data_IF_734293149743
#
_entry.id   IF_734293149743
#
_cell.length_a   1.000
_cell.length_b   1.000
_cell.length_c   1.000
_cell.angle_alpha   90.00
_cell.angle_beta   90.00
_cell.angle_gamma   90.00
#
_symmetry.space_group_name_H-M   'P 1'
#
loop_
_entity.id
_entity.type
_entity.pdbx_description
1 polymer ?
#
# COMPACT_ATOMS: atom_id res chain seq x y z
N UNK A 1 61.86 84.15 21.60
CA UNK A 1 61.28 85.03 22.56
C UNK A 1 60.57 83.78 22.94
N UNK A 2 60.44 83.42 24.55
CA UNK A 2 59.24 82.61 25.19
C UNK A 2 58.28 83.22 24.85
N UNK A 3 57.30 81.79 24.60
CA UNK A 3 55.49 81.89 25.26
C UNK A 3 55.24 80.85 25.59
N UNK A 4 55.46 80.12 26.94
CA UNK A 4 54.47 78.92 27.65
C UNK A 4 52.97 79.35 27.32
N UNK A 5 52.20 78.11 26.70
CA UNK A 5 50.96 78.02 26.75
C UNK A 5 50.74 76.58 27.95
N UNK A 6 49.44 77.31 28.80
CA UNK A 6 49.23 75.69 29.14
C UNK A 6 48.14 75.31 28.50
N UNK A 7 48.37 73.97 28.37
CA UNK A 7 47.28 73.14 28.01
C UNK A 7 46.50 72.28 28.71
N UNK A 8 45.28 72.83 29.43
CA UNK A 8 44.43 72.21 30.02
C UNK A 8 44.42 70.47 29.86
N UNK A 9 44.28 69.62 30.88
CA UNK A 9 43.80 68.13 30.75
C UNK A 9 42.33 67.93 30.98
N UNK A 10 41.72 67.53 29.81
CA UNK A 10 40.19 67.65 29.28
C UNK A 10 40.52 65.74 29.54
N UNK A 11 39.58 64.85 30.72
CA UNK A 11 39.66 63.73 31.12
C UNK A 11 37.82 63.45 30.45
N UNK A 12 38.59 63.12 29.12
CA UNK A 12 37.27 62.17 28.74
C UNK A 12 36.74 61.31 29.30
N UNK A 13 35.69 60.76 29.74
CA UNK A 13 35.03 59.88 30.61
C UNK A 13 34.30 59.67 29.55
N UNK A 14 35.07 58.32 28.79
CA UNK A 14 34.44 56.84 27.83
C UNK A 14 33.47 56.40 28.55
N UNK A 15 31.74 56.68 28.42
CA UNK A 15 30.83 56.33 29.14
C UNK A 15 31.18 54.65 27.95
N UNK A 16 31.07 53.85 28.46
CA UNK A 16 31.20 52.69 27.50
C UNK A 16 29.55 52.25 28.18
N UNK A 17 28.54 52.92 27.34
CA UNK A 17 27.41 52.33 27.56
C UNK A 17 27.31 50.96 27.02
N UNK A 18 26.86 49.79 27.53
CA UNK A 18 26.40 48.30 26.44
C UNK A 18 26.12 48.90 25.28
N UNK A 19 27.14 48.05 24.16
CA UNK A 19 26.46 48.20 22.99
C UNK A 19 25.44 47.24 22.78
N UNK A 20 24.18 47.71 22.66
CA UNK A 20 22.97 46.93 22.29
C UNK A 20 23.81 46.62 21.25
N UNK A 21 24.02 45.13 20.77
CA UNK A 21 23.93 44.52 19.25
C UNK A 21 22.26 44.45 18.49
N UNK A 22 22.56 45.01 18.15
CA UNK A 22 21.07 45.00 17.07
C UNK A 22 20.95 43.50 17.20
N UNK A 23 19.89 42.84 17.48
CA UNK A 23 19.22 41.44 17.36
C UNK A 23 18.85 41.20 15.95
N UNK A 24 19.74 40.72 15.00
CA UNK A 24 19.09 40.35 13.65
C UNK A 24 18.81 39.64 13.19
N UNK A 25 17.87 39.44 12.51
CA UNK A 25 17.01 38.15 12.20
C UNK A 25 17.70 36.94 11.61
N UNK A 26 17.47 36.10 11.83
CA UNK A 26 17.88 34.75 11.13
C UNK A 26 17.51 34.75 9.31
N UNK A 27 18.03 34.60 8.61
CA UNK A 27 17.36 34.30 7.20
C UNK A 27 15.99 33.08 7.03
N UNK A 28 14.97 33.11 6.86
CA UNK A 28 13.78 31.97 6.61
C UNK A 28 14.43 31.13 6.33
N UNK A 29 14.40 29.96 7.00
CA UNK A 29 14.38 28.60 6.62
C UNK A 29 13.63 28.21 5.20
N UNK A 30 14.09 27.74 4.26
CA UNK A 30 13.51 27.31 3.25
C UNK A 30 12.85 26.11 3.08
N UNK A 31 11.33 26.16 2.38
CA UNK A 31 10.15 25.15 2.62
C UNK A 31 10.83 23.88 2.48
N UNK A 32 9.72 23.03 1.52
CA UNK A 32 9.82 21.70 1.26
C UNK A 32 10.32 21.94 -0.36
N UNK A 33 10.53 21.26 -1.09
CA UNK A 33 10.98 21.83 -2.65
C UNK A 33 9.16 21.78 -3.44
N UNK A 34 8.87 22.66 -3.24
CA UNK A 34 7.43 22.73 -4.46
C UNK A 34 7.41 22.08 -5.24
N UNK A 35 8.24 21.66 -6.39
CA UNK A 35 8.61 21.16 -7.53
C UNK A 35 7.95 19.65 -7.28
N UNK A 36 8.33 19.12 -6.18
CA UNK A 36 8.10 17.58 -5.70
C UNK A 36 6.46 17.63 -4.90
N UNK A 37 5.97 18.89 -4.35
CA UNK A 37 4.95 18.72 -3.87
C UNK A 37 3.63 18.05 -4.89
N UNK A 38 2.68 17.30 -4.86
CA UNK A 38 1.49 16.56 -5.14
C UNK A 38 0.10 16.46 -4.40
N UNK A 39 -0.84 16.77 -4.97
CA UNK A 39 -2.08 16.36 -4.56
C UNK A 39 -2.78 14.97 -4.26
N UNK A 40 -2.27 14.38 -4.94
CA UNK A 40 -2.45 12.78 -4.51
C UNK A 40 -0.82 11.83 -5.24
N UNK A 41 -0.67 10.92 -4.49
CA UNK A 41 0.21 9.98 -4.53
C UNK A 41 0.02 8.87 -5.21
N UNK A 42 -0.18 8.14 -6.32
CA UNK A 42 -0.25 6.22 -6.76
C UNK A 42 0.99 5.97 -5.95
N UNK A 43 0.57 4.64 -5.57
CA UNK A 43 1.12 3.42 -4.84
C UNK A 43 1.09 2.39 -5.49
N UNK A 44 1.53 1.63 -6.31
CA UNK A 44 1.16 0.56 -7.14
C UNK A 44 2.43 -0.66 -7.34
N UNK A 45 2.01 -1.64 -7.32
CA UNK A 45 2.96 -3.04 -7.40
C UNK A 45 3.60 -2.61 -8.67
N UNK A 46 3.41 -2.84 -9.98
CA UNK A 46 3.89 -2.64 -11.34
C UNK A 46 3.56 -1.54 -11.87
N UNK A 47 4.43 -1.30 -13.07
CA UNK A 47 4.35 -0.10 -14.17
C UNK A 47 3.28 -0.94 -15.09
N UNK A 48 1.86 -0.46 -14.85
CA UNK A 48 0.91 -0.79 -15.91
C UNK A 48 -0.21 -0.64 -14.64
N UNK A 49 0.01 -0.79 -13.27
CA UNK A 49 -1.33 -0.74 -12.63
C UNK A 49 -2.06 0.97 -12.28
N UNK A 50 -1.09 2.26 -12.79
CA UNK A 50 -1.44 3.34 -12.62
C UNK A 50 -2.71 3.89 -13.79
N UNK A 51 -2.91 2.32 -14.84
CA UNK A 51 -4.13 2.61 -15.27
C UNK A 51 -5.37 2.41 -14.83
N UNK A 52 -5.38 1.83 -13.76
CA UNK A 52 -6.47 1.44 -12.57
C UNK A 52 -7.28 2.68 -13.10
N UNK A 53 -6.70 3.61 -12.84
CA UNK A 53 -7.14 5.14 -12.09
C UNK A 53 -6.88 6.00 -12.76
N UNK A 54 -6.16 5.99 -14.42
CA UNK A 54 -5.90 6.81 -14.98
C UNK A 54 -6.94 7.72 -15.57
N UNK A 55 -8.40 7.73 -16.06
CA UNK A 55 -9.00 8.16 -16.33
C UNK A 55 -9.48 9.29 -15.26
N UNK A 56 -9.56 8.80 -13.86
CA UNK A 56 -9.52 9.88 -12.95
C UNK A 56 -8.62 11.07 -12.46
N UNK A 57 -7.36 10.06 -12.83
CA UNK A 57 -6.02 11.23 -12.60
C UNK A 57 -6.06 12.35 -13.86
N UNK A 58 -6.12 12.03 -14.89
CA UNK A 58 -6.45 12.78 -16.22
C UNK A 58 -7.77 13.87 -15.74
N UNK A 59 -8.87 13.10 -15.33
CA UNK A 59 -9.77 14.28 -14.97
C UNK A 59 -9.09 14.88 -14.24
N UNK A 60 -8.71 14.81 -13.09
CA UNK A 60 -8.37 15.80 -11.66
C UNK A 60 -7.49 16.67 -12.05
N UNK A 61 -6.84 16.21 -12.79
CA UNK A 61 -5.43 16.88 -13.46
C UNK A 61 -6.23 18.10 -14.22
N UNK A 62 -6.80 17.84 -15.43
CA UNK A 62 -7.21 18.83 -16.46
C UNK A 62 -8.43 20.16 -15.56
N UNK A 63 -9.73 18.95 -15.28
CA UNK A 63 -10.69 20.08 -14.61
C UNK A 63 -10.10 20.68 -12.92
N UNK A 64 -9.46 20.19 -12.35
CA UNK A 64 -9.29 20.38 -10.83
C UNK A 64 -7.97 20.77 -11.03
N UNK A 65 -6.85 20.90 -11.34
CA UNK A 65 -5.79 21.26 -11.31
C UNK A 65 -4.91 20.38 -10.74
N UNK A 66 -5.18 19.47 -10.00
CA UNK A 66 -4.46 18.09 -9.46
C UNK A 66 -3.47 18.18 -9.90
N UNK A 67 -1.98 17.72 -9.00
CA UNK A 67 -1.06 17.58 -8.89
C UNK A 67 -0.43 15.71 -8.69
N UNK A 68 -0.04 14.92 -9.42
CA UNK A 68 -0.53 13.25 -8.87
C UNK A 68 1.55 13.24 -9.30
N UNK A 69 1.99 11.92 -8.80
CA UNK A 69 2.76 11.52 -9.15
C UNK A 69 2.80 10.17 -8.30
N UNK A 70 3.32 8.89 -9.40
CA UNK A 70 3.21 7.36 -8.65
C UNK A 70 4.79 6.99 -8.20
N UNK A 71 4.63 5.83 -7.45
CA UNK A 71 5.48 5.26 -6.98
C UNK A 71 4.96 3.65 -7.29
N UNK A 72 6.24 3.06 -8.08
CA UNK A 72 5.77 1.31 -8.42
C UNK A 72 6.97 0.84 -7.55
N UNK A 73 6.21 -0.23 -6.68
CA UNK A 73 7.26 -1.04 -5.70
C UNK A 73 8.32 -2.13 -6.26
N UNK A 74 7.71 -2.22 -7.55
CA UNK A 74 8.82 -3.48 -8.99
C UNK A 74 8.64 -2.39 -9.78
N UNK A 75 10.02 -2.91 -11.08
CA UNK A 75 9.81 -2.60 -11.92
C UNK A 75 9.49 -3.39 -13.07
N UNK A 76 8.68 -4.36 -12.42
CA UNK A 76 7.91 -5.47 -13.72
C UNK A 76 8.39 -5.89 -14.31
N UNK A 77 9.73 -6.82 -14.16
CA UNK A 77 10.93 -7.53 -14.26
C UNK A 77 10.26 -8.78 -14.31
N UNK A 78 9.14 -9.69 -13.89
CA UNK A 78 9.19 -10.65 -14.04
C UNK A 78 7.73 -10.87 -14.52
N UNK A 79 7.42 -10.16 -15.23
CA UNK A 79 5.80 -10.15 -16.29
C UNK A 79 6.05 -11.12 -17.56
N UNK A 80 5.30 -11.07 -18.35
CA UNK A 80 5.32 -11.31 -20.05
C UNK A 80 5.95 -10.07 -20.82
N UNK A 81 6.71 -10.71 -21.85
CA UNK A 81 7.06 -9.46 -22.81
C UNK A 81 6.51 -9.96 -24.32
N UNK A 82 5.79 -8.96 -24.51
CA UNK A 82 4.71 -9.00 -25.84
C UNK A 82 5.83 -8.86 -27.38
N UNK A 83 6.80 -8.11 -26.86
CA UNK A 83 7.40 -7.24 -27.69
C UNK A 83 8.54 -7.87 -28.47
N UNK A 84 9.35 -8.00 -27.24
CA UNK A 84 10.72 -8.81 -27.34
C UNK A 84 11.20 -9.82 -26.41
N UNK A 85 12.66 -10.22 -26.81
CA UNK A 85 13.16 -11.49 -25.66
C UNK A 85 13.99 -10.77 -24.64
N UNK A 86 13.87 -9.36 -24.17
CA UNK A 86 14.12 -8.46 -22.85
C UNK A 86 13.78 -8.82 -21.79
N UNK A 87 14.28 -9.82 -21.09
CA UNK A 87 13.34 -10.07 -19.64
C UNK A 87 14.29 -9.69 -18.58
N UNK A 88 13.67 -10.06 -16.94
CA UNK A 88 14.27 -9.25 -15.87
C UNK A 88 15.07 -7.98 -15.88
N UNK A 89 16.20 -7.82 -15.42
CA UNK A 89 16.28 -6.52 -15.35
C UNK A 89 16.37 -5.62 -16.96
N UNK A 90 16.60 -6.04 -17.86
CA UNK A 90 16.42 -5.57 -19.44
C UNK A 90 15.02 -5.44 -19.44
N UNK A 91 13.93 -5.90 -19.28
CA UNK A 91 12.96 -5.84 -19.17
C UNK A 91 12.32 -4.93 -18.28
N UNK A 92 12.70 -4.57 -17.43
CA UNK A 92 12.81 -3.52 -15.88
C UNK A 92 13.10 -2.11 -16.49
N UNK A 93 14.19 -2.26 -17.28
CA UNK A 93 14.27 -0.64 -17.62
C UNK A 93 13.66 -0.46 -18.95
N UNK A 94 13.14 -1.32 -19.94
CA UNK A 94 11.83 -1.13 -20.88
C UNK A 94 10.57 -0.86 -20.20
N UNK A 95 9.95 -1.34 -19.11
CA UNK A 95 8.43 -0.80 -18.93
C UNK A 95 8.89 0.19 -17.74
N UNK A 96 9.96 0.49 -17.34
CA UNK A 96 10.33 2.08 -16.95
C UNK A 96 10.08 3.00 -17.39
N UNK A 97 10.23 3.05 -19.08
CA UNK A 97 10.43 4.02 -19.77
C UNK A 97 8.67 4.09 -20.41
N UNK A 98 7.89 2.68 -20.62
CA UNK A 98 6.60 2.42 -20.97
C UNK A 98 5.52 3.35 -20.15
N UNK A 99 6.06 3.16 -18.85
CA UNK A 99 5.47 3.80 -17.78
C UNK A 99 5.47 5.57 -17.75
N UNK A 100 6.94 5.60 -18.17
CA UNK A 100 7.09 7.18 -18.27
C UNK A 100 6.65 7.95 -19.40
N UNK A 101 6.17 7.05 -20.20
CA UNK A 101 5.74 7.92 -21.31
C UNK A 101 4.20 7.84 -21.31
N UNK A 102 3.44 6.48 -20.79
CA UNK A 102 1.86 6.78 -20.43
C UNK A 102 1.66 7.75 -19.64
N UNK A 103 2.12 8.00 -18.46
CA UNK A 103 2.30 8.94 -17.46
C UNK A 103 2.17 10.32 -18.31
N UNK A 104 2.99 10.71 -18.69
CA UNK A 104 2.66 11.59 -19.74
C UNK A 104 1.79 12.00 -20.73
N UNK A 105 1.35 10.97 -21.07
CA UNK A 105 -0.14 11.47 -22.01
C UNK A 105 -1.25 12.00 -21.03
N UNK A 106 -1.01 11.64 -19.71
CA UNK A 106 -2.02 12.33 -19.27
C UNK A 106 -1.49 13.53 -17.75
N UNK A 107 -0.74 13.82 -18.03
CA UNK A 107 0.09 14.39 -17.15
C UNK A 107 0.45 14.45 -16.16
N UNK A 108 1.53 13.51 -15.75
CA UNK A 108 1.89 12.95 -14.62
C UNK A 108 3.30 12.66 -15.41
N UNK A 109 4.10 13.70 -14.39
CA UNK A 109 6.11 13.55 -14.84
C UNK A 109 6.79 13.15 -13.88
N UNK A 110 6.17 12.73 -12.93
CA UNK A 110 7.21 12.71 -11.38
C UNK A 110 6.71 11.00 -11.04
N UNK A 111 7.58 10.50 -11.26
CA UNK A 111 7.11 8.54 -11.06
C UNK A 111 8.98 8.26 -10.59
N UNK A 112 8.69 7.72 -9.71
CA UNK A 112 9.75 7.09 -9.22
C UNK A 112 9.42 5.11 -8.72
N UNK A 113 10.67 4.53 -8.84
CA UNK A 113 10.68 2.95 -9.02
C UNK A 113 11.22 2.16 -7.85
N UNK A 114 10.97 1.60 -7.27
CA UNK A 114 11.79 0.40 -5.82
C UNK A 114 12.60 -0.83 -6.75
N UNK A 115 13.52 -0.92 -5.88
CA UNK A 115 14.08 -2.12 -5.97
C UNK A 115 13.37 -3.52 -6.21
N UNK A 116 12.10 -3.30 -5.21
CA UNK A 116 11.34 -4.81 -5.32
C UNK A 116 11.23 -5.63 -6.85
N UNK A 117 11.54 -6.91 -6.55
CA UNK A 117 11.22 -8.01 -7.88
C UNK A 117 9.82 -8.21 -7.69
N UNK A 118 9.03 -8.51 -8.84
CA UNK A 118 7.44 -8.90 -9.03
C UNK A 118 7.94 -10.18 -8.74
N UNK A 119 6.85 -11.14 -7.76
CA UNK A 119 6.88 -12.50 -7.19
C UNK A 119 5.93 -13.26 -7.79
N UNK A 120 5.88 -14.66 -7.86
CA UNK A 120 4.57 -15.24 -8.25
C UNK A 120 3.81 -16.00 -7.41
N UNK A 121 2.45 -15.97 -7.25
CA UNK A 121 1.88 -17.11 -6.38
C UNK A 121 0.16 -16.18 -5.60
N UNK A 122 0.24 -15.91 -4.62
CA UNK A 122 -0.87 -15.19 -3.57
C UNK A 122 -0.29 -14.99 -2.50
N UNK A 123 0.66 -15.04 -1.98
CA UNK A 123 1.07 -14.77 -0.96
C UNK A 123 1.42 -13.45 -0.38
N UNK A 124 1.14 -12.62 0.05
CA UNK A 124 1.31 -11.29 0.39
C UNK A 124 2.62 -11.52 0.65
N UNK A 125 3.05 -12.19 1.96
CA UNK A 125 4.14 -12.22 3.15
C UNK A 125 5.55 -12.57 2.23
N UNK A 126 5.39 -13.25 1.33
CA UNK A 126 6.38 -13.72 0.29
C UNK A 126 6.95 -12.17 -0.58
N UNK A 127 5.92 -11.55 -1.37
CA UNK A 127 5.99 -10.07 -1.74
C UNK A 127 6.93 -9.49 -0.71
N UNK A 128 6.46 -9.09 0.19
CA UNK A 128 6.66 -7.88 1.19
C UNK A 128 8.52 -8.52 1.49
N UNK A 129 8.84 -9.69 2.19
CA UNK A 129 10.02 -9.98 2.26
C UNK A 129 10.96 -10.43 0.94
N UNK A 130 10.65 -10.70 -0.06
CA UNK A 130 11.57 -10.53 -1.22
C UNK A 130 11.88 -8.52 -1.67
N UNK A 131 10.81 -8.14 -1.49
CA UNK A 131 11.14 -6.68 -1.42
C UNK A 131 11.90 -6.06 -0.79
N UNK A 132 12.41 -6.86 0.74
CA UNK A 132 12.96 -6.28 1.93
C UNK A 132 11.74 -5.10 2.28
N UNK A 133 10.78 -5.90 2.98
CA UNK A 133 9.87 -4.91 3.69
C UNK A 133 10.36 -3.64 4.48
N UNK A 134 11.43 -3.72 4.87
CA UNK A 134 11.60 -2.62 5.61
C UNK A 134 12.21 -1.44 5.18
N UNK A 135 13.22 -1.69 4.39
CA UNK A 135 13.78 -1.02 2.65
C UNK A 135 12.95 -0.34 1.86
N UNK A 136 12.16 -1.13 1.12
CA UNK A 136 11.08 -1.03 0.38
C UNK A 136 9.35 -0.04 1.60
N UNK A 137 9.73 0.29 2.78
CA UNK A 137 8.78 1.05 3.81
C UNK A 137 10.10 2.13 3.94
N UNK A 138 11.32 2.01 4.19
CA UNK A 138 11.83 3.35 3.68
C UNK A 138 11.76 4.16 2.90
N UNK A 139 11.49 3.66 1.45
CA UNK A 139 11.65 4.38 0.96
C UNK A 139 10.42 4.96 0.32
N UNK A 140 9.69 4.25 0.03
CA UNK A 140 8.02 5.05 0.10
C UNK A 140 7.61 6.06 1.43
N UNK A 141 8.44 6.11 2.45
CA UNK A 141 8.07 6.93 3.88
C UNK A 141 9.10 8.16 3.29
N UNK A 142 10.25 8.20 2.77
CA UNK A 142 10.87 9.15 2.18
C UNK A 142 10.10 9.84 0.36
N UNK A 143 9.59 8.63 -0.08
CA UNK A 143 8.75 9.46 -1.30
C UNK A 143 7.22 10.43 -0.81
N UNK A 144 6.64 10.02 0.17
CA UNK A 144 5.45 11.07 0.90
C UNK A 144 6.04 11.81 1.69
N UNK A 145 7.01 11.61 2.19
CA UNK A 145 8.21 13.12 2.83
C UNK A 145 8.47 14.67 1.90
N UNK A 146 8.87 13.44 0.68
CA UNK A 146 9.80 14.79 -0.44
C UNK A 146 8.17 15.08 -1.42
N UNK A 147 7.42 14.87 -1.46
CA UNK A 147 6.07 14.68 -2.40
C UNK A 147 4.96 15.04 -1.81
N UNK A 148 4.83 15.10 -0.01
CA UNK A 148 4.15 15.94 0.63
C UNK A 148 2.22 15.52 0.49
N UNK A 149 1.90 14.77 0.10
CA UNK A 149 0.58 13.80 -0.72
C UNK A 149 -0.67 14.32 0.58
N UNK A 150 -1.53 15.07 -0.05
CA UNK A 150 -3.11 15.45 0.63
C UNK A 150 -3.63 13.95 0.48
N UNK A 151 -3.05 13.23 -0.38
CA UNK A 151 -4.10 11.63 -0.20
C UNK A 151 -3.14 10.55 -1.30
N UNK A 152 -3.11 9.55 -0.39
CA UNK A 152 -2.33 8.33 -1.11
C UNK A 152 -3.57 7.37 -1.93
N UNK A 153 -3.30 6.67 -3.05
CA UNK A 153 -4.32 6.13 -3.82
C UNK A 153 -3.66 4.47 -4.22
N UNK A 154 -3.80 3.67 -3.58
CA UNK A 154 -3.25 2.52 -3.46
C UNK A 154 -4.14 1.07 -4.05
N UNK A 155 -2.97 0.00 -4.01
CA UNK A 155 -3.97 -1.68 -4.01
C UNK A 155 -5.06 -1.91 -2.91
N UNK A 156 -5.83 -2.68 -2.89
CA UNK A 156 -6.49 -2.86 -1.41
C UNK A 156 -5.74 -3.60 -0.71
N UNK A 157 -5.29 -3.45 0.55
CA UNK A 157 -4.60 -4.18 1.53
C UNK A 157 -5.54 -5.63 2.20
N UNK A 158 -5.71 -6.59 1.49
CA UNK A 158 -6.71 -7.66 1.84
C UNK A 158 -6.75 -8.89 0.18
N UNK A 159 -6.58 -10.04 1.03
CA UNK A 159 -6.37 -11.13 0.09
C UNK A 159 -7.87 -11.37 -0.40
N UNK A 160 -7.91 -11.19 -1.83
CA UNK A 160 -8.81 -11.75 -2.56
C UNK A 160 -8.39 -12.30 -3.80
N UNK A 161 -9.47 -13.81 -4.02
CA UNK A 161 -8.94 -14.76 -4.93
C UNK A 161 -9.37 -14.16 -6.35
N UNK A 162 -8.17 -14.90 -7.30
CA UNK A 162 -7.89 -14.87 -8.84
C UNK A 162 -7.51 -13.16 -8.99
N UNK A 163 -7.70 -12.49 -8.64
CA UNK A 163 -7.53 -10.54 -7.97
C UNK A 163 -6.66 -10.51 -7.12
N UNK A 164 -5.96 -9.11 -7.44
CA UNK A 164 -5.48 -8.07 -6.80
C UNK A 164 -4.28 -9.28 -5.87
N UNK A 165 -3.14 -10.14 -7.16
CA UNK A 165 -2.32 -10.97 -6.50
C UNK A 165 -1.36 -10.14 -5.42
N UNK A 166 0.02 -10.51 -5.03
CA UNK A 166 0.64 -10.97 -4.21
C UNK A 166 1.37 -9.55 -3.85
N UNK A 167 1.77 -8.98 -4.95
CA UNK A 167 2.57 -7.66 -5.36
C UNK A 167 1.54 -6.39 -5.14
N UNK A 168 0.67 -6.60 -5.71
CA UNK A 168 -0.61 -5.54 -5.88
C UNK A 168 -1.35 -5.24 -3.81
N UNK A 169 -1.39 -6.52 -3.33
CA UNK A 169 -1.32 -6.44 -1.94
C UNK A 169 -0.21 -6.00 -0.63
N UNK A 170 0.75 -6.27 -1.22
CA UNK A 170 2.14 -5.61 -0.94
C UNK A 170 2.30 -4.51 -0.73
N UNK A 171 1.93 -3.66 -2.16
CA UNK A 171 2.15 -2.22 -2.03
C UNK A 171 1.12 -1.88 -1.43
N UNK A 172 -0.29 -2.33 -1.33
CA UNK A 172 -1.40 -1.61 -0.79
C UNK A 172 -0.85 -1.64 1.04
N UNK A 173 0.09 -3.04 1.41
CA UNK A 173 0.50 -2.79 2.79
C UNK A 173 1.55 -1.48 3.09
N UNK A 174 2.45 -1.32 2.16
CA UNK A 174 3.24 -0.71 2.60
C UNK A 174 2.67 0.87 2.09
N UNK A 175 1.73 1.10 1.40
CA UNK A 175 1.29 2.62 1.27
C UNK A 175 0.29 2.57 2.74
N UNK A 176 0.00 1.49 3.06
CA UNK A 176 -1.52 2.10 4.33
C UNK A 176 0.07 2.34 5.38
N UNK A 177 0.69 1.72 5.65
CA UNK A 177 2.27 1.66 6.73
C UNK A 177 2.87 2.92 6.36
N UNK A 178 3.32 3.31 5.59
CA UNK A 178 3.97 4.89 4.96
C UNK A 178 2.82 5.56 4.98
N UNK A 179 1.59 5.97 5.12
CA UNK A 179 0.49 6.79 5.70
C UNK A 179 0.52 7.54 7.40
N UNK A 180 0.53 5.91 7.86
CA UNK A 180 0.77 6.14 9.57
C UNK A 180 2.32 6.63 10.05
N UNK A 181 3.94 6.44 9.26
CA UNK A 181 4.90 6.61 9.66
C UNK A 181 5.49 7.66 8.76
N UNK A 182 4.94 8.48 7.64
CA UNK A 182 6.09 9.92 7.05
C UNK A 182 5.57 11.05 8.21
N UNK A 183 4.51 11.19 9.02
CA UNK A 183 4.06 12.13 10.20
C UNK A 183 5.30 11.57 11.61
N UNK A 184 5.52 10.79 11.21
CA UNK A 184 6.60 10.21 12.98
C UNK A 184 7.75 10.55 12.17
N UNK A 185 8.60 11.37 12.82
CA UNK A 185 9.67 11.49 13.09
C UNK A 185 11.14 10.73 13.50
N UNK A 186 10.33 9.65 14.20
CA UNK A 186 11.23 9.02 14.66
C UNK A 186 11.22 7.13 13.60
N UNK A 187 10.13 7.50 12.58
CA UNK A 187 10.49 6.61 11.91
C UNK A 187 11.42 7.19 10.82
N UNK A 188 12.25 6.18 10.40
CA UNK A 188 13.57 6.62 9.53
C UNK A 188 14.26 8.12 9.75
N UNK A 189 14.25 8.15 11.08
CA UNK A 189 15.42 9.96 11.50
C UNK A 189 16.39 10.52 10.62
N UNK A 190 16.97 9.42 9.91
CA UNK A 190 18.28 9.45 9.02
C UNK A 190 17.67 10.47 7.78
N UNK A 191 16.00 10.37 7.93
CA UNK A 191 15.50 10.74 6.32
C UNK A 191 15.14 12.20 7.01
N UNK A 192 15.14 12.69 8.22
CA UNK A 192 14.54 14.12 8.70
C UNK A 192 15.44 14.99 9.18
N UNK A 193 16.58 14.59 9.40
CA UNK A 193 18.14 14.81 9.94
C UNK A 193 18.42 16.05 8.96
N UNK A 194 18.86 16.90 9.29
CA UNK A 194 19.06 18.37 8.15
C UNK A 194 20.37 17.98 7.76
N UNK A 195 20.78 18.23 6.65
CA UNK A 195 21.78 18.79 6.20
C UNK A 195 22.93 19.41 6.88
N UNK A 196 24.05 19.24 7.11
CA UNK A 196 25.12 20.41 8.11
C UNK A 196 25.50 21.32 7.20
N UNK A 197 25.52 21.27 5.75
CA UNK A 197 25.39 22.94 5.05
C UNK A 197 24.97 22.88 3.93
N UNK A 198 23.53 22.35 3.62
CA UNK A 198 22.66 22.28 1.80
C UNK A 198 23.85 22.91 1.30
N UNK A 199 24.11 24.25 1.22
CA UNK A 199 25.25 24.95 0.18
C UNK A 199 26.20 24.47 -0.27
N UNK A 200 26.89 23.14 0.19
CA UNK A 200 27.90 23.00 0.30
C UNK A 200 28.26 21.29 -0.02
N UNK A 201 29.07 21.31 -0.34
CA UNK A 201 29.45 19.05 -0.39
C UNK A 201 29.93 18.94 1.18
N UNK A 202 29.37 17.56 0.75
CA UNK A 202 29.83 16.34 1.83
C UNK A 202 28.45 16.38 2.90
N UNK A 203 27.71 16.70 2.30
CA UNK A 203 26.26 16.47 3.71
C UNK A 203 25.62 15.30 3.32
N UNK A 204 25.86 15.08 4.67
CA UNK A 204 24.78 13.74 5.65
C UNK A 204 23.49 14.08 5.68
N UNK A 205 22.54 13.24 5.61
CA UNK A 205 21.11 13.70 6.40
C UNK A 205 20.30 14.53 4.92
N UNK A 206 18.82 13.59 4.85
CA UNK A 206 18.25 14.10 3.73
C UNK A 206 17.33 15.52 3.98
N UNK A 207 17.19 15.90 4.89
CA UNK A 207 16.47 17.32 5.28
C UNK A 207 15.15 16.65 4.79
N UNK A 208 14.37 16.32 5.13
CA UNK A 208 13.03 16.43 5.24
C UNK A 208 12.75 16.39 6.10
N UNK A 209 11.02 16.89 5.86
CA UNK A 209 10.10 17.53 6.97
C UNK A 209 8.76 15.92 7.05
N UNK A 210 8.51 15.65 8.17
CA UNK A 210 7.85 14.76 8.62
C UNK A 210 6.57 15.79 7.91
N UNK A 211 5.78 14.49 7.39
CA UNK A 211 4.57 14.80 6.43
C UNK A 211 3.36 13.54 6.85
N UNK A 212 2.03 14.36 7.17
CA UNK A 212 1.30 13.30 7.42
C UNK A 212 -0.13 13.76 6.43
N UNK A 213 -0.19 12.64 5.45
CA UNK A 213 -1.17 12.90 4.09
C UNK A 213 -2.64 12.60 5.31
N UNK A 214 -3.69 13.13 4.33
CA UNK A 214 -4.51 13.38 5.29
C UNK A 214 -5.91 12.50 5.00
N UNK A 215 -5.95 11.57 3.95
CA UNK A 215 -6.57 10.61 3.57
C UNK A 215 -5.87 9.44 2.65
N UNK A 216 -6.30 8.37 2.65
CA UNK A 216 -6.09 6.75 1.53
C UNK A 216 -7.36 5.98 1.42
N UNK A 217 -6.87 5.52 0.15
CA UNK A 217 -8.19 5.06 -0.74
C UNK A 217 -7.67 3.52 -0.97
N UNK A 218 -8.28 2.73 -1.05
CA UNK A 218 -8.05 2.05 -2.33
C UNK A 218 -8.46 1.43 -3.45
N UNK A 219 -7.88 0.49 -4.09
CA UNK A 219 -8.57 0.28 -5.46
C UNK A 219 -8.44 -1.56 -5.84
N UNK A 220 -8.91 -2.01 -6.73
CA UNK A 220 -8.86 -3.81 -6.85
C UNK A 220 -9.56 -4.11 -8.34
N UNK A 221 -8.65 -4.99 -9.11
CA UNK A 221 -8.83 -5.28 -10.33
C UNK A 221 -9.60 -6.65 -10.55
N UNK A 222 -10.32 -7.13 -9.29
CA UNK A 222 -11.58 -6.56 -9.52
C UNK A 222 -12.79 -6.76 -10.34
N UNK A 223 -13.19 -7.73 -10.78
CA UNK A 223 -14.09 -8.51 -12.01
C UNK A 223 -15.23 -8.43 -10.56
N UNK A 224 -15.57 -8.54 -9.79
CA UNK A 224 -16.82 -9.07 -8.77
C UNK A 224 -17.18 -7.56 -8.25
N UNK A 225 -17.50 -6.72 -8.62
CA UNK A 225 -17.87 -5.56 -8.09
C UNK A 225 -19.00 -4.98 -7.03
N UNK A 226 -19.47 -6.33 -6.45
CA UNK A 226 -20.63 -6.12 -5.78
C UNK A 226 -20.20 -5.24 -4.06
N UNK A 227 -18.97 -6.37 -3.91
CA UNK A 227 -18.13 -5.17 -2.70
C UNK A 227 -17.68 -3.80 -2.62
N UNK A 228 -17.86 -3.25 -3.53
CA UNK A 228 -17.55 -1.66 -3.79
C UNK A 228 -18.56 -1.11 -3.11
N UNK A 229 -19.92 -1.36 -3.64
CA UNK A 229 -20.80 -0.76 -3.25
C UNK A 229 -21.14 0.18 -2.00
N UNK A 230 -21.05 1.30 -2.00
CA UNK A 230 -21.48 2.10 -0.52
C UNK A 230 -20.09 2.33 0.20
N UNK A 231 -18.95 1.17 -0.53
CA UNK A 231 -17.53 1.65 0.36
C UNK A 231 -16.80 2.79 0.13
N UNK A 232 -16.70 2.90 -1.05
CA UNK A 232 -15.98 4.34 -0.96
C UNK A 232 -16.59 5.27 -2.73
N UNK A 233 -16.14 6.54 -3.38
CA UNK A 233 -16.49 6.89 -3.92
C UNK A 233 -16.25 6.16 -5.81
N UNK A 234 -17.23 6.51 -6.20
CA UNK A 234 -17.35 6.50 -7.96
C UNK A 234 -17.29 6.83 -9.13
N UNK A 235 -16.15 7.13 -10.33
CA UNK A 235 -16.14 8.14 -10.91
C UNK A 235 -16.39 7.59 -12.23
N UNK A 236 -17.50 8.04 -12.81
CA UNK A 236 -17.53 8.02 -14.52
C UNK A 236 -16.31 8.24 -15.36
N UNK A 237 -15.91 7.69 -15.92
CA UNK A 237 -14.95 7.87 -17.31
C UNK A 237 -15.23 8.07 -18.62
N UNK A 238 -16.74 8.15 -18.52
CA UNK A 238 -16.97 8.88 -20.18
C UNK A 238 -17.55 10.17 -20.11
N UNK A 239 -16.95 11.04 -18.93
CA UNK A 239 -17.04 12.51 -19.23
C UNK A 239 -15.88 13.14 -20.06
N UNK A 240 -16.33 13.71 -20.68
CA UNK A 240 -15.30 14.45 -22.26
C UNK A 240 -14.31 15.58 -21.78
N UNK A 241 -13.14 15.13 -21.83
CA UNK A 241 -11.72 16.24 -21.99
C UNK A 241 -12.27 17.10 -22.26
N UNK A 242 -12.31 18.45 -21.48
CA UNK A 242 -12.34 20.08 -21.91
C UNK A 242 -11.42 20.34 -23.61
N UNK A 243 -10.21 19.62 -23.39
CA UNK A 243 -9.16 20.21 -24.29
C UNK A 243 -9.08 19.07 -24.86
N UNK A 244 -9.05 18.10 -24.70
CA UNK A 244 -9.08 16.91 -25.95
C UNK A 244 -10.17 16.44 -26.31
N UNK A 245 -11.54 16.71 -26.15
CA UNK A 245 -12.74 16.02 -27.12
C UNK A 245 -13.30 15.14 -27.05
N UNK A 246 -12.52 13.63 -26.38
CA UNK A 246 -12.64 12.58 -26.21
C UNK A 246 -13.15 12.57 -24.41
N UNK A 247 -13.89 11.28 -24.28
CA UNK A 247 -14.01 11.01 -23.14
C UNK A 247 -12.76 10.59 -22.14
N UNK A 248 -12.69 10.55 -21.35
CA UNK A 248 -11.54 10.08 -20.32
C UNK A 248 -10.87 8.30 -20.17
N UNK A 249 -11.92 8.08 -20.42
CA UNK A 249 -11.87 6.47 -20.58
C UNK A 249 -10.66 5.96 -21.99
N UNK A 250 -11.49 6.76 -23.41
CA UNK A 250 -10.60 7.13 -24.28
C UNK A 250 -9.18 7.34 -23.92
N UNK A 251 -8.42 8.51 -23.33
CA UNK A 251 -7.41 8.96 -22.47
C UNK A 251 -6.57 8.00 -21.98
N UNK A 252 -7.64 7.35 -20.96
CA UNK A 252 -7.03 5.99 -20.67
C UNK A 252 -5.96 4.54 -21.33
N UNK A 253 -7.11 4.77 -22.53
CA UNK A 253 -6.54 3.49 -23.52
C UNK A 253 -5.77 4.12 -23.94
N UNK A 254 -5.48 5.32 -24.20
CA UNK A 254 -4.14 5.79 -25.15
C UNK A 254 -3.02 5.94 -24.12
N UNK A 255 -3.56 6.06 -22.96
CA UNK A 255 -2.23 5.53 -21.56
C UNK A 255 -1.73 4.37 -21.95
N UNK A 256 -2.64 3.45 -22.13
CA UNK A 256 -2.03 1.77 -22.15
C UNK A 256 -1.56 1.29 -23.37
N UNK A 257 -1.56 1.86 -24.27
CA UNK A 257 -0.92 2.06 -25.86
C UNK A 257 0.68 2.27 -25.58
N UNK A 258 1.13 2.73 -24.46
CA UNK A 258 2.47 3.18 -24.05
C UNK A 258 2.89 1.96 -23.45
N UNK A 259 2.47 0.71 -23.06
CA UNK A 259 2.41 -0.04 -22.37
C UNK A 259 2.38 -1.68 -23.43
N UNK A 260 3.93 -1.29 -24.36
CA UNK A 260 3.84 -2.41 -25.32
C UNK A 260 4.06 -3.94 -25.06
N UNK A 261 4.82 -3.53 -24.01
CA UNK A 261 5.24 -5.09 -23.71
C UNK A 261 4.37 -6.10 -22.84
N UNK A 262 3.33 -5.53 -22.34
CA UNK A 262 1.93 -6.25 -21.69
C UNK A 262 1.43 -7.10 -22.58
N UNK A 263 0.69 -8.45 -22.22
CA UNK A 263 -0.25 -8.72 -23.61
C UNK A 263 -1.67 -8.83 -22.64
N UNK A 264 -2.12 -7.77 -22.50
CA UNK A 264 -3.58 -8.32 -21.44
C UNK A 264 -4.65 -7.80 -21.94
N UNK A 265 -4.69 -7.14 -22.98
CA UNK A 265 -6.52 -6.78 -23.54
C UNK A 265 -6.10 -7.22 -25.36
N UNK A 266 -7.16 -7.55 -25.45
CA UNK A 266 -7.88 -7.22 -26.72
C UNK A 266 -8.35 -5.49 -26.99
N UNK A 267 -8.52 -4.88 -28.47
CA UNK A 267 -9.51 -3.82 -28.38
C UNK A 267 -10.59 -4.13 -27.63
N UNK A 268 -11.45 -4.88 -27.65
CA UNK A 268 -12.85 -5.26 -26.91
C UNK A 268 -12.51 -4.89 -25.42
N UNK A 269 -11.61 -5.75 -24.83
CA UNK A 269 -11.43 -6.19 -23.36
C UNK A 269 -10.88 -4.77 -23.03
N UNK A 270 -9.81 -3.77 -23.47
CA UNK A 270 -9.22 -2.45 -23.35
C UNK A 270 -10.44 -1.46 -22.88
N UNK A 271 -11.52 -1.52 -24.30
CA UNK A 271 -12.68 -1.03 -24.25
C UNK A 271 -13.08 -0.94 -22.94
N UNK A 272 -13.97 -2.27 -22.71
CA UNK A 272 -14.72 -2.48 -21.20
C UNK A 272 -13.54 -2.31 -20.45
N UNK A 273 -12.77 -2.19 -20.07
CA UNK A 273 -11.66 -1.61 -18.82
C UNK A 273 -11.73 -0.52 -18.89
N UNK A 274 -11.11 0.50 -19.65
CA UNK A 274 -11.65 1.83 -19.50
C UNK A 274 -12.87 2.63 -19.52
N UNK A 275 -13.71 2.03 -20.16
CA UNK A 275 -15.15 2.71 -19.55
C UNK A 275 -16.00 2.23 -18.88
N UNK A 276 -15.17 1.29 -17.80
CA UNK A 276 -15.72 0.94 -16.55
C UNK A 276 -15.47 2.30 -15.64
N UNK A 277 -16.60 2.45 -14.55
CA UNK A 277 -16.29 3.53 -13.68
C UNK A 277 -15.33 2.81 -12.38
N UNK A 278 -14.39 4.16 -12.53
CA UNK A 278 -13.13 3.98 -11.37
C UNK A 278 -14.24 3.79 -10.01
N UNK A 279 -13.29 2.74 -9.16
CA UNK A 279 -14.27 2.87 -7.54
C UNK A 279 -13.03 2.34 -6.76
N UNK A 280 -13.42 3.51 -5.97
CA UNK A 280 -12.28 3.39 -4.55
C UNK A 280 -13.14 2.60 -3.41
N UNK A 281 -12.35 1.90 -2.76
CA UNK A 281 -12.67 2.12 -1.25
C UNK A 281 -12.12 2.87 -0.53
N UNK A 282 -13.07 2.95 0.38
CA UNK A 282 -12.85 3.63 1.60
C UNK A 282 -11.56 3.11 2.72
N UNK A 283 -10.20 3.99 2.45
CA UNK A 283 -9.52 3.17 3.68
C UNK A 283 -9.40 4.48 4.70
N UNK A 284 -8.93 5.25 5.40
CA UNK A 284 -9.15 6.11 6.31
C UNK A 284 -9.01 7.71 5.92
N UNK A 285 -9.35 8.75 6.52
CA UNK A 285 -9.60 10.10 6.75
C UNK A 285 -9.14 10.41 7.41
N UNK A 286 -8.17 11.41 8.27
CA UNK A 286 -7.88 12.49 8.77
C UNK A 286 -8.22 13.62 9.58
N UNK A 287 -9.29 13.86 8.34
CA UNK A 287 -10.17 15.27 8.28
C UNK A 287 -11.42 15.40 7.68
N UNK A 288 -11.52 13.77 8.04
CA UNK A 288 -13.67 13.64 7.90
C UNK A 288 -13.90 13.12 6.73
N UNK A 289 -15.53 13.46 6.39
CA UNK A 289 -16.03 13.36 5.70
C UNK A 289 -16.64 12.07 4.96
N UNK A 290 -17.43 11.72 4.67
CA UNK A 290 -18.76 10.59 4.53
C UNK A 290 -17.36 9.75 3.60
N UNK A 291 -17.81 8.09 3.62
CA UNK A 291 -16.86 7.13 2.91
C UNK A 291 -16.66 7.45 1.25
N UNK A 292 -18.23 7.57 1.06
CA UNK A 292 -18.72 7.97 -0.36
C UNK A 292 -18.32 9.17 -1.25
N UNK A 293 -18.08 9.85 -0.41
CA UNK A 293 -17.63 11.42 -0.75
C UNK A 293 -16.64 11.77 -1.89
N UNK A 294 -16.82 12.74 -2.81
CA UNK A 294 -15.08 12.82 -3.11
C UNK A 294 -13.86 12.57 -2.55
N UNK A 295 -12.97 12.61 -3.13
CA UNK A 295 -11.05 11.95 -2.66
C UNK A 295 -10.98 13.53 -1.88
N UNK A 296 -11.06 14.48 -2.46
CA UNK A 296 -10.73 15.51 -2.02
C UNK A 296 -11.49 16.64 -1.20
N UNK A 297 -13.07 15.73 -1.01
CA UNK A 297 -13.46 16.63 0.34
C UNK A 297 -12.88 16.86 1.57
N UNK A 298 -13.07 18.12 2.18
CA UNK A 298 -12.81 18.52 3.45
C UNK A 298 -10.92 18.69 3.17
N UNK A 299 -10.24 18.41 2.03
CA UNK A 299 -8.59 18.91 2.19
C UNK A 299 -8.74 19.91 2.36
N UNK A 300 -8.08 20.81 3.21
CA UNK A 300 -7.86 21.97 3.41
C UNK A 300 -6.07 21.91 2.76
N UNK A 301 -5.53 23.51 2.14
CA UNK A 301 -4.31 23.43 2.30
C UNK A 301 -3.05 23.32 3.24
N UNK A 302 -3.33 23.93 4.30
CA UNK A 302 -2.61 23.74 5.45
C UNK A 302 -2.27 21.82 5.98
N UNK A 303 -0.72 21.89 6.40
CA UNK A 303 -0.51 20.46 6.85
C UNK A 303 -1.50 20.17 7.97
N UNK A 304 -1.70 19.24 8.59
CA UNK A 304 -2.01 18.77 9.68
C UNK A 304 -1.03 18.12 10.74
N UNK A 305 -0.87 18.00 12.01
CA UNK A 305 -0.39 17.45 12.93
C UNK A 305 -1.01 15.73 12.48
N UNK A 306 0.83 15.10 13.19
CA UNK A 306 1.20 14.04 13.39
C UNK A 306 -0.19 13.02 14.05
N UNK A 307 -1.10 12.33 13.34
CA UNK A 307 -2.02 11.40 13.73
C UNK A 307 -1.24 9.95 13.76
N UNK A 308 -1.61 9.47 14.98
CA UNK A 308 -0.71 7.79 15.87
C UNK A 308 -1.78 6.95 15.47
N UNK A 309 -1.46 6.08 14.73
CA UNK A 309 -2.54 4.76 14.32
C UNK A 309 -2.56 3.89 15.63
N UNK A 310 -3.37 2.95 15.64
CA UNK A 310 -3.57 1.89 16.91
C UNK A 310 -2.51 1.52 17.08
N UNK A 311 -2.11 1.29 15.91
CA UNK A 311 -0.86 -0.24 16.39
C UNK A 311 -1.62 -1.66 16.95
N UNK A 312 -0.25 -2.40 16.46
CA UNK A 312 -0.88 -3.86 17.09
C UNK A 312 -0.97 -3.54 18.55
N UNK A 313 -2.58 -4.51 18.88
CA UNK A 313 -3.09 -4.64 20.07
C UNK A 313 -2.71 -6.46 20.23
N UNK A 314 -2.41 -7.04 21.41
CA UNK A 314 -2.59 -8.40 21.04
C UNK A 314 -3.53 -8.65 21.61
N UNK A 315 -4.37 -10.02 20.95
CA UNK A 315 -5.76 -10.57 21.27
C UNK A 315 -5.93 -10.58 22.59
N UNK A 316 -7.03 -11.00 23.28
CA UNK A 316 -7.53 -11.78 24.37
C UNK A 316 -6.88 -13.09 24.46
N UNK A 317 -6.16 -13.24 25.96
CA UNK A 317 -5.93 -14.69 25.84
C UNK A 317 -6.89 -15.92 25.69
N UNK A 318 -6.41 -16.13 24.82
CA UNK A 318 -7.82 -17.36 24.21
C UNK A 318 -6.52 -18.79 23.53
N UNK A 319 -7.66 -19.85 24.05
CA UNK A 319 -7.29 -20.67 23.05
C UNK A 319 -7.75 -21.30 21.73
N UNK A 320 -7.77 -21.15 20.39
CA UNK A 320 -7.94 -20.71 19.81
C UNK A 320 -7.84 -21.65 17.81
N UNK A 321 -8.46 -21.67 16.96
CA UNK A 321 -8.14 -22.23 16.01
C UNK A 321 -8.54 -21.28 14.88
N UNK A 322 -7.80 -20.82 13.94
CA UNK A 322 -7.87 -19.48 12.98
C UNK A 322 -6.61 -19.69 11.55
N UNK A 323 -7.04 -18.99 10.46
CA UNK A 323 -6.49 -18.96 9.36
C UNK A 323 -5.10 -18.22 9.90
N UNK A 324 -3.91 -19.03 9.70
CA UNK A 324 -2.58 -18.45 9.32
C UNK A 324 -2.18 -17.51 8.29
N UNK A 325 -0.88 -17.85 7.79
CA UNK A 325 -0.55 -16.94 6.29
C UNK A 325 -0.98 -15.03 6.69
N UNK A 326 -1.64 -15.08 5.45
CA UNK A 326 -1.94 -13.73 5.21
C UNK A 326 -3.27 -13.65 6.18
N UNK A 327 -3.88 -14.72 6.27
CA UNK A 327 -5.26 -14.14 7.12
C UNK A 327 -5.10 -13.49 8.10
N UNK A 328 -4.42 -14.18 9.22
CA UNK A 328 -3.56 -14.23 10.43
C UNK A 328 -3.08 -12.52 10.17
N UNK A 329 -2.46 -12.39 9.23
CA UNK A 329 -1.21 -11.13 9.17
C UNK A 329 -2.86 -9.73 9.16
N UNK A 330 -3.39 -10.18 7.75
CA UNK A 330 -4.37 -8.80 7.84
C UNK A 330 -5.37 -9.01 8.92
N UNK A 331 -5.84 -10.14 9.54
CA UNK A 331 -6.74 -9.74 10.71
C UNK A 331 -5.80 -8.80 11.90
N UNK A 332 -4.67 -8.70 12.14
CA UNK A 332 -4.32 -8.40 13.00
C UNK A 332 -3.81 -6.79 12.26
N UNK A 333 -3.23 -6.22 11.28
CA UNK A 333 -2.71 -5.25 10.25
C UNK A 333 -4.10 -4.30 10.55
N UNK A 334 -5.25 -4.58 9.53
CA UNK A 334 -6.62 -3.96 9.30
C UNK A 334 -6.99 -3.26 11.24
N UNK A 335 -7.18 -3.58 12.01
CA UNK A 335 -7.05 -2.69 13.88
C UNK A 335 -6.09 -1.52 13.83
N UNK A 336 -4.80 -2.68 13.34
CA UNK A 336 -3.73 -1.88 13.61
C UNK A 336 -3.09 -0.45 12.84
N UNK A 337 -3.89 -0.54 11.71
CA UNK A 337 -3.93 0.57 10.76
C UNK A 337 -5.20 1.36 10.87
N UNK A 338 -5.98 1.24 11.69
CA UNK A 338 -7.48 1.68 11.97
C UNK A 338 -8.19 1.77 10.54
N UNK A 339 -8.44 0.84 9.94
CA UNK A 339 -8.92 0.19 9.00
C UNK A 339 -9.45 -1.32 8.86
N UNK A 340 -10.38 -1.63 10.21
CA UNK A 340 -10.92 -2.97 10.42
C UNK A 340 -12.03 -3.14 9.85
N UNK A 341 -12.71 -1.93 8.94
CA UNK A 341 -13.82 -2.61 8.30
C UNK A 341 -13.96 -3.16 6.75
N UNK A 342 -12.19 -3.08 6.79
CA UNK A 342 -11.87 -3.61 5.44
C UNK A 342 -12.41 -4.99 5.20
N UNK A 343 -12.13 -5.80 6.89
CA UNK A 343 -12.30 -7.18 7.08
C UNK A 343 -13.86 -7.71 6.69
N UNK A 344 -14.74 -6.88 6.78
CA UNK A 344 -16.12 -6.85 6.01
C UNK A 344 -16.14 -7.16 5.18
N UNK A 345 -15.34 -7.29 3.90
CA UNK A 345 -15.32 -7.31 2.26
C UNK A 345 -15.52 -8.47 1.95
N UNK A 346 -14.71 -9.24 1.87
CA UNK A 346 -14.35 -10.66 2.32
C UNK A 346 -14.63 -11.83 3.12
N UNK A 347 -14.97 -12.69 2.82
CA UNK A 347 -14.70 -14.16 3.61
C UNK A 347 -13.52 -14.52 3.27
N UNK A 348 -12.59 -15.34 3.88
CA UNK A 348 -11.79 -15.78 3.76
C UNK A 348 -11.47 -17.16 2.44
N UNK A 349 -10.72 -16.63 1.62
CA UNK A 349 -11.30 -17.43 0.13
C UNK A 349 -10.06 -17.63 -0.56
N UNK A 350 -9.67 -19.24 -1.42
CA UNK A 350 -8.83 -19.58 -1.86
C UNK A 350 -9.01 -20.16 -3.10
N UNK A 351 -8.22 -20.66 -4.07
CA UNK A 351 -8.28 -20.95 -5.87
C UNK A 351 -7.57 -22.29 -5.66
N UNK A 352 -7.78 -23.35 -6.58
CA UNK A 352 -7.01 -24.74 -6.56
C UNK A 352 -7.88 -25.43 -7.64
N UNK A 353 -6.79 -26.15 -8.13
CA UNK A 353 -7.40 -26.79 -9.81
C UNK A 353 -7.51 -28.44 -9.67
N UNK A 354 -8.50 -28.39 -9.76
CA UNK A 354 -8.90 -30.09 -9.65
C UNK A 354 -7.74 -31.21 -9.29
N UNK A 355 -7.86 -31.86 -8.38
CA UNK A 355 -7.05 -32.85 -8.63
C UNK A 355 -5.69 -32.59 -7.71
N UNK A 356 -5.50 -31.16 -7.67
CA UNK A 356 -4.61 -30.94 -6.90
C UNK A 356 -4.20 -30.21 -5.54
N UNK A 357 -3.24 -29.76 -4.82
CA UNK A 357 -3.17 -30.35 -3.26
C UNK A 357 -3.17 -28.21 -2.78
N UNK A 358 -4.31 -28.05 -2.29
CA UNK A 358 -4.26 -26.76 -1.47
C UNK A 358 -3.50 -26.63 -0.15
N UNK A 359 -2.83 -26.18 -0.02
CA UNK A 359 -2.09 -25.74 1.83
C UNK A 359 -3.18 -25.02 2.42
N UNK A 360 -3.57 -25.28 3.42
CA UNK A 360 -4.32 -24.52 4.25
C UNK A 360 -3.45 -24.20 5.36
N UNK A 361 -3.82 -23.10 5.60
CA UNK A 361 -2.25 -22.50 6.53
C UNK A 361 -3.70 -22.29 8.02
N UNK A 362 -3.70 -23.70 8.53
CA UNK A 362 -4.44 -23.17 9.92
C UNK A 362 -3.53 -23.20 11.21
N UNK A 363 -3.64 -22.19 12.46
CA UNK A 363 -3.07 -21.88 13.49
C UNK A 363 -3.89 -22.02 14.41
N UNK A 364 -3.11 -23.41 15.43
CA UNK A 364 -3.59 -23.38 16.90
C UNK A 364 -2.98 -22.50 17.48
N UNK A 365 -3.75 -21.68 18.47
CA UNK A 365 -3.13 -20.49 19.37
C UNK A 365 -3.27 -20.43 20.65
N UNK A 366 -2.19 -20.88 21.88
CA UNK A 366 -2.81 -21.02 23.03
C UNK A 366 -2.04 -20.07 23.83
N UNK A 367 -2.94 -19.34 24.48
CA UNK A 367 -1.83 -18.04 25.14
C UNK A 367 -2.53 -18.05 26.79
N UNK A 368 -2.66 -19.45 26.76
CA UNK A 368 -3.14 -19.75 28.55
C UNK A 368 -1.97 -20.55 28.86
N UNK A 369 -1.59 -20.66 30.70
CA UNK A 369 -0.88 -21.09 31.19
C UNK A 369 -0.41 -22.46 31.33
N UNK A 370 -1.16 -23.45 30.29
CA UNK A 370 -1.02 -24.53 30.63
C UNK A 370 -0.85 -24.69 28.97
N UNK A 371 -0.03 -26.37 28.92
CA UNK A 371 -0.25 -27.13 27.49
C UNK A 371 -1.77 -27.82 27.39
N UNK A 372 -2.75 -27.68 26.24
CA UNK A 372 -3.76 -27.66 25.55
C UNK A 372 -3.09 -28.65 24.52
N UNK A 373 -4.40 -29.85 24.41
CA UNK A 373 -4.24 -30.83 23.42
C UNK A 373 -5.70 -30.62 22.78
N UNK A 374 -5.59 -30.07 21.44
CA UNK A 374 -6.70 -29.52 20.69
C UNK A 374 -6.76 -30.88 19.25
N UNK A 375 -7.64 -31.88 19.18
CA UNK A 375 -8.11 -32.11 17.88
C UNK A 375 -8.37 -31.39 17.08
N UNK A 376 -8.07 -31.32 15.86
CA UNK A 376 -8.39 -30.67 14.86
C UNK A 376 -9.01 -31.85 13.71
N UNK A 377 -10.47 -31.68 13.17
CA UNK A 377 -11.26 -32.46 12.28
C UNK A 377 -11.77 -31.65 10.97
N UNK A 378 -11.31 -31.77 9.97
CA UNK A 378 -12.21 -31.33 8.95
C UNK A 378 -13.49 -32.16 8.73
N UNK A 379 -14.41 -30.91 8.22
CA UNK A 379 -16.26 -31.06 7.47
C UNK A 379 -15.95 -30.67 6.51
N UNK A 380 -15.37 -31.80 5.12
CA UNK A 380 -14.91 -31.51 3.73
C UNK A 380 -16.69 -32.10 3.41
N UNK A 381 -17.28 -31.06 2.13
CA UNK A 381 -18.07 -31.58 0.91
C UNK A 381 -17.62 -33.06 0.53
N UNK A 382 -18.50 -34.21 -0.12
CA UNK A 382 -17.99 -35.06 -0.27
C UNK A 382 -17.05 -35.19 -2.09
N UNK A 383 -16.24 -35.97 -1.98
CA UNK A 383 -15.58 -35.55 -3.07
C UNK A 383 -13.96 -34.60 -2.63
N UNK A 384 -14.10 -34.37 -1.24
CA UNK A 384 -12.55 -33.76 -0.90
C UNK A 384 -12.00 -34.45 -0.25
N UNK A 385 -10.78 -34.63 -0.43
CA UNK A 385 -9.77 -35.42 0.45
C UNK A 385 -9.14 -34.05 1.17
N UNK A 386 -8.61 -35.01 2.27
CA UNK A 386 -7.48 -33.79 3.72
C UNK A 386 -6.15 -34.75 3.86
N UNK A 387 -4.94 -34.30 3.81
CA UNK A 387 -4.00 -34.41 4.32
C UNK A 387 -3.15 -34.37 5.29
N UNK A 388 -2.76 -34.39 6.29
CA UNK A 388 -3.46 -35.80 7.28
C UNK A 388 -4.68 -35.53 7.48
N UNK A 389 -5.31 -36.26 7.87
CA UNK A 389 -6.81 -36.20 8.74
C UNK A 389 -6.80 -36.00 10.16
N UNK A 390 -7.83 -36.45 10.38
CA UNK A 390 -7.68 -36.22 12.07
C UNK A 390 -6.90 -36.15 13.00
N UNK A 391 -6.27 -35.18 13.49
CA UNK A 391 -4.88 -35.27 14.64
C UNK A 391 -5.04 -34.20 15.97
N UNK A 392 -4.70 -34.50 16.80
CA UNK A 392 -4.25 -34.16 18.21
C UNK A 392 -3.12 -33.23 18.06
N UNK A 393 -2.99 -32.50 18.69
CA UNK A 393 -2.44 -31.47 18.72
C UNK A 393 -1.63 -30.76 19.60
N UNK A 394 -0.29 -30.95 20.67
CA UNK A 394 0.13 -30.63 21.58
C UNK A 394 0.44 -29.16 21.59
N UNK A 395 0.07 -28.51 22.47
CA UNK A 395 0.69 -26.91 21.91
C UNK A 395 1.09 -26.26 23.38
N UNK A 396 1.66 -25.81 23.61
CA UNK A 396 2.98 -25.26 25.18
C UNK A 396 2.12 -23.84 25.07
N UNK A 397 2.10 -24.13 26.64
CA UNK A 397 1.41 -22.35 26.73
C UNK A 397 2.17 -20.92 26.18
N UNK A 398 1.70 -20.02 25.64
CA UNK A 398 1.81 -18.71 25.03
C UNK A 398 2.83 -19.40 23.89
N UNK A 399 1.97 -20.24 22.67
CA UNK A 399 3.10 -20.64 22.08
C UNK A 399 1.81 -21.51 20.80
N UNK A 400 1.94 -21.02 19.21
CA UNK A 400 1.19 -21.14 18.34
C UNK A 400 1.99 -22.52 17.58
N UNK A 401 0.75 -23.23 16.99
CA UNK A 401 1.05 -24.53 16.53
C UNK A 401 0.56 -24.22 15.17
N UNK A 402 1.48 -24.35 13.88
CA UNK A 402 1.09 -24.45 12.59
C UNK A 402 0.54 -25.93 11.97
N UNK A 403 -0.77 -25.85 11.78
CA UNK A 403 -1.21 -27.42 11.32
C UNK A 403 -0.79 -27.26 9.68
N UNK A 404 -0.30 -28.50 9.60
CA UNK A 404 0.74 -29.02 8.55
C UNK A 404 -0.64 -29.62 7.28
N UNK A 405 -1.57 -28.95 6.82
CA UNK A 405 -2.47 -29.73 6.23
C UNK A 405 -2.91 -29.30 4.55
N UNK A 406 -2.98 -30.17 3.84
CA UNK A 406 -3.68 -30.06 2.26
C UNK A 406 -4.86 -30.60 2.23
N UNK A 407 -5.82 -29.94 1.00
CA UNK A 407 -7.02 -30.69 0.94
C UNK A 407 -6.69 -30.51 -0.78
N UNK A 408 -7.50 -31.56 -1.13
CA UNK A 408 -7.69 -31.88 -2.94
C UNK A 408 -9.28 -31.74 -3.10
N UNK A 409 -9.99 -31.26 -4.03
CA UNK A 409 -10.61 -31.59 -4.39
C UNK A 409 -10.84 -32.71 -5.67
N UNK A 410 -11.96 -32.93 -5.86
CA UNK A 410 -12.26 -33.79 -7.10
C UNK A 410 -12.58 -33.22 -8.45
N UNK A 411 -12.57 -33.79 -9.30
CA UNK A 411 -12.87 -33.52 -10.61
C UNK A 411 -14.84 -32.85 -10.59
N UNK A 412 -15.44 -33.20 -9.78
CA UNK A 412 -16.53 -33.19 -9.54
C UNK A 412 -17.03 -31.71 -9.23
N UNK A 413 -15.74 -30.98 -8.47
CA UNK A 413 -16.60 -29.67 -8.38
C UNK A 413 -15.34 -28.69 -9.14
N UNK A 414 -15.44 -28.77 -10.76
CA UNK A 414 -14.91 -28.19 -11.08
C UNK A 414 -15.63 -26.80 -11.58
N UNK A 415 -14.99 -25.99 -11.61
CA UNK A 415 -16.03 -24.14 -11.43
C UNK A 415 -16.88 -24.54 -10.53
N UNK A 416 -16.95 -24.13 -9.76
CA UNK A 416 -18.22 -24.25 -8.88
C UNK A 416 -17.03 -23.79 -7.02
N UNK A 417 -17.69 -22.82 -6.36
CA UNK A 417 -17.32 -22.68 -5.36
C UNK A 417 -17.98 -23.92 -4.08
N UNK A 418 -16.79 -24.05 -3.22
CA UNK A 418 -17.58 -24.85 -2.30
C UNK A 418 -16.63 -24.22 -0.29
N UNK A 419 -17.35 -24.45 0.25
CA UNK A 419 -17.04 -24.38 1.69
C UNK A 419 -16.06 -25.31 2.67
N UNK A 420 -15.22 -25.13 2.75
CA UNK A 420 -14.04 -25.86 3.45
C UNK A 420 -14.15 -25.84 5.08
N UNK A 421 -14.26 -26.29 6.37
CA UNK A 421 -14.66 -26.27 7.56
C UNK A 421 -13.93 -27.18 7.96
N UNK A 422 -13.35 -26.07 9.45
CA UNK A 422 -12.27 -27.05 9.97
C UNK A 422 -12.93 -26.77 11.52
N UNK A 423 -13.18 -27.68 12.71
CA UNK A 423 -13.31 -28.22 13.98
C UNK A 423 -12.49 -28.29 15.01
N UNK A 424 -12.19 -27.11 15.81
CA UNK A 424 -11.30 -27.49 16.96
C UNK A 424 -11.91 -27.67 18.32
N UNK A 425 -11.86 -28.79 18.94
CA UNK A 425 -11.93 -29.13 20.38
C UNK A 425 -10.83 -29.93 21.55
N UNK A 426 -11.12 -29.57 22.52
CA UNK A 426 -10.20 -29.78 23.48
C UNK A 426 -10.89 -30.15 24.69
N UNK A 427 -10.43 -31.44 25.13
CA UNK A 427 -11.50 -32.15 26.40
C UNK A 427 -12.43 -32.52 26.02
N UNK A 428 -12.81 -32.62 24.57
CA UNK A 428 -14.61 -32.88 24.55
C UNK A 428 -15.38 -31.36 23.93
N UNK A 429 -14.89 -30.53 24.43
CA UNK A 429 -15.35 -28.93 24.07
C UNK A 429 -14.67 -28.45 22.54
N UNK A 430 -15.96 -28.04 22.20
CA UNK A 430 -15.74 -27.20 20.46
C UNK A 430 -15.41 -26.04 20.86
N UNK A 431 -13.63 -25.50 20.52
CA UNK A 431 -13.07 -24.53 21.14
C UNK A 431 -13.21 -23.42 19.66
N UNK A 432 -13.49 -23.93 18.55
CA UNK A 432 -13.39 -22.93 17.06
C UNK A 432 -14.03 -23.53 15.92
N UNK A 433 -14.51 -23.26 15.05
CA UNK A 433 -15.12 -23.70 13.59
C UNK A 433 -14.41 -22.45 13.06
N UNK A 434 -13.24 -23.15 12.21
CA UNK A 434 -12.22 -22.13 10.80
C UNK A 434 -13.30 -22.88 9.46
N UNK A 435 -13.81 -21.34 8.47
CA UNK A 435 -13.91 -21.95 6.77
C UNK A 435 -13.17 -21.06 6.12
N UNK A 436 -13.39 -21.78 5.20
CA UNK A 436 -12.47 -20.99 3.98
C UNK A 436 -13.44 -21.29 2.75
N UNK A 437 -13.30 -20.48 1.78
CA UNK A 437 -14.25 -20.49 0.53
C UNK A 437 -12.92 -20.95 -0.43
N UNK A 438 -13.11 -21.85 -1.65
CA UNK A 438 -12.34 -22.34 -2.29
C UNK A 438 -13.02 -22.58 -3.34
N UNK A 439 -12.87 -21.86 -4.25
CA UNK A 439 -13.17 -21.89 -5.80
C UNK A 439 -12.00 -22.98 -6.79
N UNK A 440 -12.62 -24.22 -7.47
CA UNK A 440 -12.16 -24.88 -7.97
C UNK A 440 -12.18 -24.84 -9.14
N UNK A 441 -10.99 -24.48 -9.59
CA UNK A 441 -10.72 -23.73 -11.33
C UNK A 441 -9.36 -24.16 -11.81
N UNK A 442 -9.42 -24.47 -13.13
CA UNK A 442 -8.30 -25.33 -13.70
C UNK A 442 -6.88 -24.77 -13.98
N UNK A 443 -7.37 -23.42 -13.66
CA UNK A 443 -5.71 -22.20 -14.35
C UNK A 443 -5.50 -21.56 -12.92
N UNK A 444 -5.98 -21.87 -11.44
CA UNK A 444 -4.90 -21.49 -9.97
C UNK A 444 -4.40 -21.28 -10.45
N UNK A 445 -3.20 -20.02 -9.74
CA UNK A 445 -1.80 -20.05 -9.16
C UNK A 445 -2.01 -21.10 -7.87
N UNK A 446 -0.40 -21.86 -8.23
CA UNK A 446 -0.06 -22.28 -6.40
C UNK A 446 -0.80 -21.09 -5.81
N UNK A 447 -0.92 -21.66 -4.95
CA UNK A 447 -1.43 -21.12 -3.45
C UNK A 447 -0.44 -21.74 -2.59
#
# INVERSE_FOLDING_TARGET
MTTRKLLGWWILLWFFGPRVCAQQEAPRNPGPDARYKVDGLVIVGHPDDDIEVAAYLAKMIEQQRKRFAVVYTTRGNSGGNAVGYEQSTALADVREMEARHSLATYGINDAWFLHGSDTPGADVLHSLETWGHGQALDEIVRLVRLTCPEVILTWLPNYVVGENHEDHQGAGVLATEAFDLAGNPLAFPEQVTAPRNRLNISNYGEGLRPWQPKKIYYFSDTIHFDFFKGKGPEYRTNEISPSRKIPYSQVAAEAWSHYQTQNDFTDAQLKEFTEAPIRFIFGKSLVGGAPTSDIFERIAPAPIGYVRARGYEPPSAQLALELGGPWAFYRAFWPAHNIEHLADLYAPEAQVAPGDSLWVPLLIRNDTDAVKKVTVRAVLPAGWSEKPGTEVYSVAPHDSYPVQLAVTPSESHKNSWQTLAWEATTDGRKIGTVTLRVDVVGNGLPQ
#
